data_IF_108590010645
#
_entry.id   IF_108590010645
#
_cell.length_a   1.000
_cell.length_b   1.000
_cell.length_c   1.000
_cell.angle_alpha   90.00
_cell.angle_beta   90.00
_cell.angle_gamma   90.00
#
_symmetry.space_group_name_H-M   'P 1'
#
loop_
_entity.id
_entity.type
_entity.pdbx_description
1 polymer ?
#
# COMPACT_ATOMS: atom_id res chain seq x y z
N UNK A 1 -25.49 33.38 23.07
CA UNK A 1 -24.93 33.04 22.09
C UNK A 1 -25.38 32.02 21.13
N UNK A 2 -25.45 33.02 19.85
CA UNK A 2 -26.65 31.77 18.96
C UNK A 2 -25.06 30.55 18.38
N UNK A 3 -25.77 29.64 19.02
CA UNK A 3 -24.20 28.45 18.06
C UNK A 3 -25.01 27.87 17.14
N UNK A 4 -24.27 28.38 15.90
CA UNK A 4 -24.34 27.52 14.59
C UNK A 4 -23.90 26.52 14.55
N UNK A 5 -25.03 25.90 13.57
CA UNK A 5 -25.24 24.21 13.14
C UNK A 5 -23.32 24.26 13.10
N UNK A 6 -22.39 24.85 12.33
CA UNK A 6 -20.95 24.25 12.04
C UNK A 6 -20.17 24.14 13.04
N UNK A 7 -20.56 25.53 14.30
CA UNK A 7 -19.76 25.18 15.84
C UNK A 7 -20.21 24.21 16.14
N UNK A 8 -21.45 23.70 16.30
CA UNK A 8 -22.05 21.99 17.36
C UNK A 8 -21.10 21.11 16.19
N UNK A 9 -20.97 21.39 14.41
CA UNK A 9 -19.90 20.69 13.79
C UNK A 9 -18.63 20.24 14.67
N UNK A 10 -18.12 21.15 14.27
CA UNK A 10 -16.58 21.61 14.85
C UNK A 10 -16.37 20.50 16.10
N UNK A 11 -16.98 20.88 17.23
CA UNK A 11 -17.43 20.39 18.42
C UNK A 11 -16.90 18.77 18.62
N UNK A 12 -18.28 18.43 17.62
CA UNK A 12 -18.28 16.66 17.41
C UNK A 12 -16.61 16.40 16.71
N UNK A 13 -16.52 16.72 15.89
CA UNK A 13 -15.04 16.66 15.38
C UNK A 13 -14.07 16.97 16.21
N UNK A 14 -13.74 17.74 16.84
CA UNK A 14 -12.74 17.94 17.91
C UNK A 14 -12.80 16.89 18.87
N UNK A 15 -14.06 16.27 19.54
CA UNK A 15 -14.60 15.60 20.41
C UNK A 15 -13.70 13.76 19.19
N UNK A 16 -13.80 13.80 18.55
CA UNK A 16 -13.91 12.50 17.38
C UNK A 16 -12.11 12.64 17.64
N UNK A 17 -11.96 13.48 17.20
CA UNK A 17 -10.54 13.62 16.60
C UNK A 17 -9.25 12.74 18.25
N UNK A 18 -10.07 14.09 19.10
CA UNK A 18 -9.20 13.62 20.40
C UNK A 18 -9.36 12.06 20.69
N UNK A 19 -10.39 11.79 21.00
CA UNK A 19 -10.94 10.78 21.15
C UNK A 19 -9.66 9.40 20.44
N UNK A 20 -9.40 9.13 19.07
CA UNK A 20 -9.06 8.82 18.10
C UNK A 20 -7.51 9.01 18.67
N UNK A 21 -7.36 10.28 18.97
CA UNK A 21 -5.75 10.47 19.50
C UNK A 21 -5.28 9.97 20.31
N UNK A 22 -6.07 9.85 21.38
CA UNK A 22 -6.25 9.46 22.75
C UNK A 22 -6.06 7.81 22.85
N UNK A 23 -6.87 6.77 21.73
CA UNK A 23 -6.71 5.70 21.79
C UNK A 23 -5.62 5.42 20.69
N UNK A 24 -5.40 6.21 20.04
CA UNK A 24 -3.69 5.64 19.08
C UNK A 24 -2.54 5.81 20.38
N UNK A 25 -2.42 6.70 21.21
CA UNK A 25 -1.51 6.96 21.80
C UNK A 25 -1.72 5.66 23.42
N UNK A 26 -2.69 5.66 23.58
CA UNK A 26 -2.86 4.20 24.33
C UNK A 26 -2.44 2.81 23.37
N UNK A 27 -2.55 2.95 22.04
CA UNK A 27 -2.12 1.54 21.53
C UNK A 27 -0.63 1.89 21.39
N UNK A 28 -0.28 3.15 21.14
CA UNK A 28 1.13 3.28 21.00
C UNK A 28 2.35 2.87 22.37
N UNK A 29 1.77 2.84 23.40
CA UNK A 29 2.24 3.05 24.27
C UNK A 29 2.33 1.89 25.28
N UNK A 30 0.61 1.42 25.29
CA UNK A 30 0.38 0.28 26.30
C UNK A 30 0.33 -1.14 25.74
N UNK A 31 0.37 -0.75 24.46
CA UNK A 31 0.08 -2.10 23.40
C UNK A 31 1.95 -2.27 23.16
N UNK A 32 2.59 -3.78 23.86
CA UNK A 32 4.20 -4.14 22.98
C UNK A 32 4.25 -4.25 21.66
N UNK A 33 5.56 -3.82 21.15
CA UNK A 33 5.73 -4.38 20.17
C UNK A 33 5.88 -5.73 19.67
N UNK A 34 5.69 -6.30 18.73
CA UNK A 34 6.33 -7.60 18.55
C UNK A 34 7.91 -7.60 18.20
N UNK A 35 8.76 -8.23 19.08
CA UNK A 35 10.22 -8.14 19.07
C UNK A 35 10.35 -8.64 17.75
N UNK A 36 11.51 -8.11 16.83
CA UNK A 36 12.30 -9.30 15.58
C UNK A 36 12.44 -10.47 15.58
N UNK A 37 11.53 -11.48 15.38
CA UNK A 37 12.30 -12.80 16.04
C UNK A 37 13.66 -13.14 15.66
N UNK A 38 14.24 -13.86 16.13
CA UNK A 38 15.80 -14.32 15.81
C UNK A 38 16.00 -15.06 14.47
N UNK A 39 17.08 -14.97 13.52
CA UNK A 39 16.93 -15.43 12.66
C UNK A 39 17.46 -16.67 12.88
N UNK A 40 16.93 -17.78 12.16
CA UNK A 40 16.91 -19.14 12.20
C UNK A 40 18.30 -19.18 11.15
N UNK A 41 18.59 -18.47 10.66
CA UNK A 41 19.80 -18.72 9.74
C UNK A 41 19.63 -19.39 7.63
N UNK A 42 18.20 -20.06 7.98
CA UNK A 42 17.64 -20.71 6.83
C UNK A 42 17.76 -19.88 5.96
N UNK A 43 17.90 -20.15 4.44
CA UNK A 43 17.72 -19.17 3.32
C UNK A 43 16.81 -20.46 2.72
N UNK A 44 15.19 -20.26 2.77
CA UNK A 44 14.69 -21.13 1.89
C UNK A 44 14.62 -20.67 0.68
N UNK A 45 14.17 -21.56 -0.85
CA UNK A 45 14.02 -20.91 -1.56
C UNK A 45 12.79 -19.68 -1.71
N UNK A 46 12.92 -18.49 -2.49
CA UNK A 46 12.78 -17.43 -2.64
C UNK A 46 12.07 -16.94 -4.00
N UNK A 47 10.98 -16.35 -4.38
CA UNK A 47 11.02 -15.96 -5.49
C UNK A 47 10.41 -14.84 -5.63
N UNK A 48 10.83 -13.54 -6.56
CA UNK A 48 10.46 -12.34 -6.51
C UNK A 48 9.49 -12.40 -8.09
N UNK A 49 8.37 -12.15 -8.18
CA UNK A 49 7.65 -11.70 -9.49
C UNK A 49 7.72 -10.43 -9.46
N UNK A 50 7.75 -9.84 -10.84
CA UNK A 50 7.64 -8.79 -11.41
C UNK A 50 6.39 -8.50 -12.26
N UNK A 51 5.51 -8.06 -11.90
CA UNK A 51 4.32 -7.76 -13.01
C UNK A 51 4.88 -6.51 -14.13
N UNK A 52 4.96 -6.47 -15.35
CA UNK A 52 5.60 -5.02 -15.94
C UNK A 52 4.45 -4.47 -16.92
N UNK A 53 4.49 -3.39 -17.04
CA UNK A 53 3.15 -2.97 -18.06
C UNK A 53 3.60 -1.66 -18.46
N UNK A 54 4.65 -1.30 -19.69
CA UNK A 54 4.99 0.18 -20.34
C UNK A 54 6.10 0.97 -19.16
N UNK A 55 7.06 -0.33 -18.87
CA UNK A 55 8.06 0.33 -17.70
C UNK A 55 9.69 0.24 -18.26
N UNK A 56 9.32 0.70 -19.74
CA UNK A 56 11.33 0.56 -20.29
C UNK A 56 11.70 1.76 -19.13
N UNK A 57 11.72 2.98 -18.35
CA UNK A 57 11.94 3.72 -17.92
C UNK A 57 12.59 3.13 -16.03
N UNK A 58 12.18 2.04 -15.55
CA UNK A 58 12.04 1.55 -14.71
C UNK A 58 13.59 0.18 -14.66
N UNK A 59 12.11 -0.79 -15.20
CA UNK A 59 12.46 -1.76 -15.17
C UNK A 59 13.90 -2.84 -15.04
N UNK A 60 14.79 -1.95 -15.71
CA UNK A 60 16.25 -2.41 -15.46
C UNK A 60 16.70 -2.36 -14.11
N UNK A 61 16.50 -1.04 -13.60
CA UNK A 61 16.81 -1.01 -11.94
C UNK A 61 16.16 -1.72 -11.02
N UNK A 62 14.83 -1.81 -11.34
CA UNK A 62 14.33 -2.74 -10.49
C UNK A 62 14.58 -4.26 -10.68
N UNK A 63 15.16 -4.76 -12.15
CA UNK A 63 15.73 -6.26 -11.70
C UNK A 63 17.59 -6.14 -11.36
N UNK A 64 18.00 -5.09 -11.73
CA UNK A 64 19.19 -4.87 -11.11
C UNK A 64 19.11 -5.15 -9.72
N UNK A 65 17.91 -4.01 -8.75
CA UNK A 65 17.98 -4.31 -6.85
C UNK A 65 18.04 -5.84 -6.43
N UNK A 66 17.01 -6.89 -7.71
CA UNK A 66 16.44 -8.21 -7.02
C UNK A 66 17.96 -9.10 -7.09
N UNK A 67 18.59 -8.65 -8.20
CA UNK A 67 19.68 -9.24 -8.63
C UNK A 67 20.67 -8.92 -7.22
N UNK A 68 20.98 -7.72 -6.52
CA UNK A 68 22.14 -7.11 -5.81
C UNK A 68 21.31 -7.83 -4.37
N UNK A 69 20.01 -8.43 -4.30
CA UNK A 69 20.28 -9.04 -2.71
C UNK A 69 20.63 -9.92 -2.42
N UNK A 70 21.64 -9.38 -0.91
CA UNK A 70 22.11 -10.80 -0.46
C UNK A 70 21.51 -11.70 0.13
N UNK A 71 20.94 -12.77 -0.65
CA UNK A 71 20.46 -14.22 -0.80
C UNK A 71 21.31 -15.12 -1.79
N UNK A 72 21.29 -16.19 -1.66
CA UNK A 72 22.50 -17.22 -2.66
C UNK A 72 21.68 -17.50 -3.74
N UNK A 73 22.15 -16.83 -4.99
CA UNK A 73 21.58 -17.42 -6.28
C UNK A 73 20.55 -18.37 -6.60
N UNK A 74 21.09 -19.38 -6.45
CA UNK A 74 20.47 -20.46 -6.09
C UNK A 74 19.79 -20.82 -5.43
N UNK A 75 18.72 -20.17 -4.80
CA UNK A 75 17.84 -19.98 -3.65
C UNK A 75 17.08 -18.86 -4.34
N UNK A 76 17.06 -17.87 -5.43
CA UNK A 76 16.60 -16.83 -5.57
C UNK A 76 16.06 -17.01 -7.00
N UNK A 77 15.07 -16.64 -7.38
CA UNK A 77 14.06 -16.97 -8.90
C UNK A 77 13.54 -15.76 -8.87
N UNK A 78 13.43 -15.03 -9.96
CA UNK A 78 13.05 -13.86 -10.49
C UNK A 78 11.81 -13.98 -11.67
N UNK A 79 10.84 -13.91 -11.55
CA UNK A 79 9.74 -13.95 -12.53
C UNK A 79 9.30 -12.07 -13.37
N UNK A 80 9.58 -12.42 -14.22
CA UNK A 80 9.25 -10.92 -14.96
C UNK A 80 8.10 -11.76 -15.50
N UNK A 81 6.79 -10.70 -15.77
CA UNK A 81 5.37 -11.24 -16.41
C UNK A 81 5.27 -9.75 -17.27
N UNK A 82 5.72 -9.83 -18.51
CA UNK A 82 5.37 -8.69 -19.20
C UNK A 82 3.80 -8.72 -19.71
N UNK A 83 3.15 -7.77 -19.32
CA UNK A 83 1.63 -7.57 -19.37
C UNK A 83 1.11 -7.21 -20.70
N UNK A 84 1.89 -7.19 -21.73
CA UNK A 84 1.31 -6.63 -23.03
C UNK A 84 2.21 -5.58 -23.07
N UNK A 85 2.87 -4.98 -22.50
CA UNK A 85 4.02 -3.86 -23.07
C UNK A 85 3.84 -3.73 -24.26
N UNK A 86 3.95 -2.18 -24.88
CA UNK A 86 4.18 -1.86 -26.24
C UNK A 86 5.44 -1.19 -26.23
N UNK A 87 6.32 -0.61 -25.61
CA UNK A 87 7.05 0.02 -25.42
C UNK A 87 8.67 -0.73 -25.61
N UNK A 88 9.49 -0.45 -24.84
CA UNK A 88 10.83 -1.49 -25.04
C UNK A 88 10.99 -2.20 -23.68
N UNK A 89 10.02 -2.49 -22.85
CA UNK A 89 10.60 -3.47 -21.47
C UNK A 89 10.18 -4.67 -21.71
N UNK A 90 10.06 -5.32 -22.91
CA UNK A 90 10.44 -6.36 -23.19
C UNK A 90 11.52 -6.70 -23.53
N UNK A 91 12.20 -6.21 -24.12
CA UNK A 91 13.48 -6.00 -24.90
C UNK A 91 14.94 -5.67 -23.97
N UNK A 92 14.15 -4.70 -23.34
CA UNK A 92 15.32 -4.39 -22.20
C UNK A 92 15.17 -5.52 -21.21
N UNK A 93 14.52 -6.50 -20.70
CA UNK A 93 14.48 -7.57 -20.10
C UNK A 93 15.62 -8.26 -20.24
N UNK A 94 14.85 -9.02 -21.70
CA UNK A 94 15.93 -9.74 -22.47
C UNK A 94 17.20 -9.85 -22.61
N UNK A 95 17.22 -8.48 -22.69
CA UNK A 95 18.50 -7.70 -23.02
C UNK A 95 19.56 -8.17 -21.21
N UNK A 96 18.73 -7.73 -20.49
CA UNK A 96 19.36 -7.99 -19.18
C UNK A 96 19.20 -9.49 -18.28
N UNK A 97 18.57 -10.55 -18.89
CA UNK A 97 18.62 -11.62 -18.93
C UNK A 97 20.06 -12.46 -19.59
N UNK A 98 20.34 -11.76 -20.63
CA UNK A 98 21.35 -12.40 -21.41
C UNK A 98 22.48 -11.65 -20.89
N UNK A 99 22.46 -10.70 -20.41
CA UNK A 99 23.94 -10.48 -19.40
C UNK A 99 24.15 -10.38 -18.16
N UNK A 100 22.93 -11.75 -17.38
CA UNK A 100 23.15 -11.69 -16.27
C UNK A 100 22.54 -13.35 -15.90
N UNK A 101 23.63 -14.37 -17.10
CA UNK A 101 22.81 -15.80 -17.41
C UNK A 101 23.34 -16.55 -16.13
N UNK A 102 23.55 -16.17 -15.13
CA UNK A 102 24.11 -16.71 -14.11
C UNK A 102 23.04 -16.87 -12.37
N UNK A 103 21.92 -15.61 -13.41
CA UNK A 103 20.41 -15.48 -12.14
C UNK A 103 19.41 -16.26 -12.60
N UNK A 104 18.65 -16.87 -12.26
CA UNK A 104 17.38 -17.64 -12.40
C UNK A 104 16.19 -16.36 -12.59
N UNK A 105 16.44 -15.82 -13.75
CA UNK A 105 15.19 -15.12 -14.39
C UNK A 105 14.60 -15.51 -15.22
N UNK A 106 13.38 -15.93 -15.17
CA UNK A 106 12.14 -15.94 -16.47
C UNK A 106 11.23 -15.13 -16.99
N UNK A 107 11.34 -14.77 -18.08
CA UNK A 107 10.32 -13.46 -18.59
C UNK A 107 9.29 -14.39 -19.15
N UNK A 108 8.34 -13.82 -18.73
CA UNK A 108 6.57 -14.43 -19.27
C UNK A 108 6.09 -13.41 -20.20
N UNK A 109 5.48 -13.27 -21.29
CA UNK A 109 4.93 -12.35 -22.21
C UNK A 109 3.37 -13.01 -22.24
N UNK A 110 2.50 -12.12 -21.79
CA UNK A 110 0.65 -12.24 -21.83
C UNK A 110 0.15 -11.39 -22.78
N UNK A 111 -0.71 -11.36 -23.32
CA UNK A 111 -1.78 -10.15 -23.78
C UNK A 111 -2.17 -9.47 -22.15
N UNK A 112 -2.22 -7.74 -22.38
CA UNK A 112 -2.84 -7.47 -21.14
C UNK A 112 -3.99 -7.96 -20.43
N UNK A 113 -4.06 -8.44 -19.17
CA UNK A 113 -5.29 -8.88 -18.63
C UNK A 113 -5.01 -8.36 -16.96
N UNK A 114 -3.98 -7.01 -17.02
CA UNK A 114 -4.02 -6.21 -15.68
C UNK A 114 -3.04 -7.17 -14.39
N UNK A 115 -2.60 -6.13 -13.74
CA UNK A 115 -1.55 -6.77 -12.35
C UNK A 115 -2.00 -7.79 -11.81
N UNK A 116 -3.18 -8.15 -11.52
CA UNK A 116 -3.48 -9.23 -10.31
C UNK A 116 -3.43 -10.74 -11.13
N UNK A 117 -3.62 -10.51 -12.74
CA UNK A 117 -3.18 -11.59 -13.39
C UNK A 117 -2.41 -12.08 -13.51
N UNK A 118 -1.34 -10.83 -13.99
CA UNK A 118 0.15 -11.02 -14.48
C UNK A 118 0.83 -11.53 -13.46
N UNK A 119 0.63 -11.07 -11.51
CA UNK A 119 0.78 -11.85 -10.44
C UNK A 119 0.40 -13.39 -10.07
N UNK A 120 -0.69 -14.08 -10.51
CA UNK A 120 -1.06 -15.06 -10.83
C UNK A 120 -0.62 -15.91 -11.71
N UNK A 121 0.02 -15.64 -12.73
CA UNK A 121 0.98 -16.34 -14.10
C UNK A 121 2.41 -16.31 -13.11
N UNK A 122 3.00 -15.54 -12.91
CA UNK A 122 3.96 -15.84 -12.04
C UNK A 122 4.01 -16.88 -11.28
N UNK A 123 2.84 -16.80 -10.34
CA UNK A 123 2.51 -17.90 -8.84
C UNK A 123 2.55 -19.42 -9.67
N UNK A 124 2.14 -19.54 -10.64
CA UNK A 124 1.78 -20.78 -11.39
C UNK A 124 3.51 -21.55 -11.63
N UNK A 125 4.35 -20.79 -11.80
CA UNK A 125 5.68 -21.49 -11.82
C UNK A 125 6.81 -20.80 -10.44
N UNK A 126 6.03 -20.01 -9.77
CA UNK A 126 6.95 -19.71 -8.64
C UNK A 126 7.75 -21.04 -7.68
N UNK A 127 8.77 -21.03 -7.58
CA UNK A 127 9.56 -22.23 -6.95
C UNK A 127 9.56 -22.11 -5.21
N UNK A 128 9.46 -20.66 -5.09
CA UNK A 128 10.00 -20.11 -3.69
C UNK A 128 9.16 -20.54 -2.60
N UNK A 129 9.05 -21.35 -1.54
CA UNK A 129 8.11 -21.46 -0.21
C UNK A 129 7.74 -19.64 0.48
N UNK A 130 8.11 -18.91 0.13
CA UNK A 130 8.01 -17.75 0.12
C UNK A 130 8.01 -16.64 -1.03
N UNK A 131 7.23 -15.64 -1.72
CA UNK A 131 7.57 -15.25 -2.51
C UNK A 131 7.19 -13.37 -2.61
N UNK A 132 7.66 -12.86 -3.14
CA UNK A 132 7.51 -11.16 -2.90
C UNK A 132 6.47 -10.54 -4.69
N UNK A 133 5.97 -9.94 -4.27
CA UNK A 133 5.53 -9.12 -5.30
C UNK A 133 6.27 -7.48 -5.51
N UNK A 134 7.30 -6.98 -6.53
CA UNK A 134 7.90 -6.15 -6.80
C UNK A 134 6.84 -5.06 -7.80
N UNK A 135 7.06 -4.00 -7.60
CA UNK A 135 6.43 -3.50 -8.93
C UNK A 135 7.73 -2.92 -9.51
N UNK A 136 7.58 -2.75 -11.28
CA UNK A 136 8.86 -2.73 -12.44
C UNK A 136 9.31 -1.57 -12.02
N UNK A 137 8.72 0.09 -11.04
CA UNK A 137 9.17 1.07 -11.24
C UNK A 137 9.39 1.44 -10.05
N UNK A 138 9.78 -0.01 -9.25
CA UNK A 138 10.46 0.11 -7.48
C UNK A 138 11.68 -0.76 -7.28
N UNK A 139 12.71 -0.33 -6.40
CA UNK A 139 13.32 -1.27 -5.92
C UNK A 139 14.25 -1.26 -4.49
N UNK A 140 14.78 -3.13 -4.32
CA UNK A 140 14.53 -3.22 -2.90
C UNK A 140 16.26 -3.21 -2.25
N UNK A 141 16.37 -2.87 -1.17
CA UNK A 141 17.72 -3.02 -0.47
C UNK A 141 18.16 -4.25 -0.42
N UNK A 142 19.47 -4.16 -0.36
CA UNK A 142 19.82 -5.96 -0.28
C UNK A 142 19.72 -6.87 0.78
N UNK A 143 19.43 -6.10 1.98
CA UNK A 143 19.17 -6.96 3.00
C UNK A 143 17.85 -7.23 3.64
N UNK A 144 16.75 -6.55 2.28
CA UNK A 144 15.42 -6.45 2.80
C UNK A 144 14.77 -7.86 2.96
N UNK A 145 15.01 -8.80 2.30
CA UNK A 145 14.46 -10.45 2.46
C UNK A 145 15.02 -11.19 3.71
N UNK A 146 16.37 -10.79 3.86
CA UNK A 146 16.70 -11.61 5.41
C UNK A 146 16.13 -10.30 6.48
N UNK A 147 15.95 -9.57 6.46
CA UNK A 147 14.75 -8.64 7.84
C UNK A 147 13.84 -9.24 7.52
N UNK A 148 12.67 -9.81 6.46
CA UNK A 148 11.31 -10.05 6.40
C UNK A 148 11.32 -11.88 7.25
N UNK A 149 12.37 -12.30 6.50
CA UNK A 149 11.95 -14.07 6.62
C UNK A 149 11.95 -14.48 8.14
N UNK A 150 12.56 -14.26 9.14
CA UNK A 150 12.24 -14.47 10.28
C UNK A 150 10.69 -14.09 11.03
N UNK A 151 10.65 -13.06 10.26
CA UNK A 151 8.44 -12.99 10.83
C UNK A 151 7.99 -14.18 10.67
N UNK A 152 8.34 -15.18 9.66
CA UNK A 152 7.72 -16.12 9.10
C UNK A 152 7.83 -17.62 10.08
N UNK A 153 8.82 -17.44 10.91
CA UNK A 153 9.06 -18.26 12.60
C UNK A 153 7.25 -18.56 13.00
N UNK A 154 6.60 -17.41 12.94
CA UNK A 154 5.11 -17.73 13.63
C UNK A 154 4.09 -18.17 12.23
N UNK A 155 3.69 -19.50 12.59
CA UNK A 155 2.83 -19.74 11.40
C UNK A 155 2.16 -19.23 10.91
N UNK A 156 1.44 -18.23 11.68
CA UNK A 156 -0.03 -17.55 11.79
C UNK A 156 0.50 -15.90 11.01
N UNK A 157 1.87 -15.75 10.81
CA UNK A 157 2.41 -14.67 9.80
C UNK A 157 2.40 -15.37 8.62
N UNK A 158 0.71 -14.82 7.56
CA UNK A 158 0.98 -14.63 6.17
C UNK A 158 1.98 -14.01 5.53
N UNK A 159 1.59 -12.36 6.15
CA UNK A 159 2.53 -11.59 4.79
C UNK A 159 3.44 -10.82 6.02
N UNK A 160 4.43 -10.41 5.48
CA UNK A 160 5.45 -9.26 5.74
C UNK A 160 5.50 -7.73 4.94
N UNK A 161 5.32 -6.94 5.11
CA UNK A 161 5.62 -5.69 4.40
C UNK A 161 6.78 -5.05 4.75
N UNK A 162 7.42 -4.11 4.10
CA UNK A 162 8.68 -3.87 4.25
C UNK A 162 8.44 -2.28 4.36
N UNK A 163 9.48 -1.16 4.71
CA UNK A 163 9.40 0.07 5.04
C UNK A 163 9.43 0.66 3.55
N UNK A 164 8.16 0.93 3.06
CA UNK A 164 7.79 1.99 1.67
C UNK A 164 8.34 2.99 1.83
N UNK A 165 9.17 3.79 0.85
CA UNK A 165 9.84 5.34 0.98
C UNK A 165 9.60 5.83 -0.77
N UNK A 166 9.66 6.82 -0.86
CA UNK A 166 9.83 7.64 -2.04
C UNK A 166 10.88 7.77 -2.70
N UNK A 167 10.91 7.71 -3.55
CA UNK A 167 12.53 7.16 -4.11
C UNK A 167 12.89 9.49 -4.43
N UNK A 168 13.93 9.88 -3.86
CA UNK A 168 14.74 10.72 -3.69
C UNK A 168 13.75 11.96 -4.87
N UNK A 169 12.38 12.70 -3.65
CA UNK A 169 11.40 13.56 -3.97
C UNK A 169 11.97 15.10 -4.41
N UNK A 170 11.78 15.05 -5.41
CA UNK A 170 12.67 16.42 -6.21
C UNK A 170 11.42 17.67 -5.58
N UNK A 171 10.60 17.42 -6.60
CA UNK A 171 9.26 18.35 -6.43
C UNK A 171 8.43 18.73 -5.24
N UNK A 172 7.71 19.20 -5.50
CA UNK A 172 6.66 19.59 -4.08
C UNK A 172 5.56 18.57 -4.23
N UNK A 173 5.21 18.05 -5.07
CA UNK A 173 4.32 17.22 -5.03
C UNK A 173 4.92 15.63 -4.76
N UNK A 174 6.38 15.61 -4.63
CA UNK A 174 7.00 14.20 -4.31
C UNK A 174 6.89 14.55 -3.32
N UNK A 175 7.36 15.59 -2.60
CA UNK A 175 7.84 15.60 -1.10
C UNK A 175 6.41 15.32 -0.17
N UNK A 176 4.90 16.29 -0.38
CA UNK A 176 4.27 16.28 -0.33
C UNK A 176 3.78 14.40 -0.17
N UNK A 177 3.79 13.62 -1.33
CA UNK A 177 3.92 12.07 -1.39
C UNK A 177 4.63 11.22 -0.09
N UNK A 178 5.65 11.73 -0.69
CA UNK A 178 6.72 11.10 0.62
C UNK A 178 6.29 11.74 1.80
N UNK A 179 5.86 12.47 2.45
CA UNK A 179 5.40 12.84 4.10
C UNK A 179 4.00 12.10 4.26
N UNK A 180 3.38 12.19 3.34
CA UNK A 180 1.99 11.08 3.20
C UNK A 180 2.05 9.76 3.38
N UNK A 181 3.56 9.10 2.77
CA UNK A 181 3.60 7.82 2.71
C UNK A 181 4.48 7.30 4.07
N UNK A 182 5.35 8.66 5.04
CA UNK A 182 5.90 8.43 6.27
C UNK A 182 4.75 8.47 7.20
N UNK A 183 3.82 9.15 7.61
CA UNK A 183 2.04 9.02 7.81
C UNK A 183 1.59 7.87 7.69
N UNK A 184 1.36 7.12 6.58
CA UNK A 184 0.85 5.97 5.97
C UNK A 184 1.58 4.78 6.65
N UNK A 185 2.98 4.75 6.72
CA UNK A 185 3.93 3.39 7.34
C UNK A 185 3.66 3.49 8.90
N UNK A 186 3.57 5.20 9.56
CA UNK A 186 3.25 4.87 10.65
C UNK A 186 1.64 4.40 11.25
N UNK A 187 0.92 5.04 10.80
CA UNK A 187 -0.61 4.47 10.93
C UNK A 187 -0.84 2.88 10.84
N UNK A 188 -0.19 2.19 9.94
CA UNK A 188 0.43 0.65 9.18
C UNK A 188 1.06 -0.25 10.26
N UNK A 189 2.03 0.49 11.07
CA UNK A 189 2.89 0.35 12.78
C UNK A 189 1.80 0.35 13.60
N UNK A 190 0.88 1.33 13.84
CA UNK A 190 -0.20 1.18 15.00
C UNK A 190 -0.88 -0.28 14.71
N UNK A 191 -1.90 0.04 13.74
CA UNK A 191 -2.54 -1.50 13.13
C UNK A 191 -2.16 -2.84 13.23
N UNK A 192 -0.58 -2.58 13.08
CA UNK A 192 0.11 -4.02 13.22
C UNK A 192 0.30 -4.51 14.61
N UNK A 193 0.02 -3.21 15.54
CA UNK A 193 -0.16 -3.91 16.87
C UNK A 193 -1.22 -4.41 17.27
N UNK A 194 -2.33 -3.74 16.78
CA UNK A 194 -4.01 -4.45 16.72
C UNK A 194 -4.20 -5.58 15.87
N UNK A 195 -3.08 -6.45 14.99
CA UNK A 195 -3.26 -7.06 14.09
C UNK A 195 -4.43 -7.14 12.80
N UNK A 196 -4.80 -4.98 12.49
CA UNK A 196 -5.49 -5.18 11.83
C UNK A 196 -4.77 -3.97 10.45
N UNK A 197 -3.40 -4.24 10.20
CA UNK A 197 -3.13 -4.12 8.89
C UNK A 197 -4.32 -4.53 7.65
N UNK A 198 -4.50 -3.77 6.78
CA UNK A 198 -5.42 -3.93 6.01
C UNK A 198 -5.01 -4.30 4.57
N UNK A 199 -3.57 -3.26 3.87
CA UNK A 199 -3.41 -3.11 2.87
C UNK A 199 -1.61 -4.06 2.65
N UNK A 200 -1.16 -4.59 2.14
CA UNK A 200 -0.08 -4.99 2.05
C UNK A 200 0.47 -4.50 0.80
N UNK A 201 1.35 -3.71 0.82
CA UNK A 201 1.84 -2.86 -0.52
C UNK A 201 2.25 -3.71 -1.23
N UNK A 202 1.74 -3.02 -2.77
CA UNK A 202 2.35 -4.21 -4.04
C UNK A 202 4.15 -4.03 -3.93
N UNK A 203 4.74 -3.09 -3.52
CA UNK A 203 6.19 -3.67 -4.00
C UNK A 203 6.79 -4.21 -2.61
N UNK A 204 7.32 -5.22 -2.59
CA UNK A 204 8.06 -5.93 -2.15
C UNK A 204 7.30 -6.60 -0.86
N UNK A 205 6.29 -6.58 -0.89
CA UNK A 205 5.26 -7.62 0.32
C UNK A 205 5.78 -8.96 0.06
N UNK A 206 6.25 -9.58 1.25
CA UNK A 206 6.53 -11.26 0.98
C UNK A 206 5.40 -11.88 1.62
N UNK A 207 5.05 -12.85 1.29
CA UNK A 207 3.77 -13.79 1.86
C UNK A 207 4.54 -15.38 1.19
N UNK A 208 3.62 -15.94 1.94
CA UNK A 208 3.82 -17.82 1.84
C UNK A 208 3.23 -17.96 0.82
N UNK A 209 4.06 -18.93 -0.19
CA UNK A 209 3.57 -19.06 -1.60
C UNK A 209 2.17 -20.04 -1.51
N UNK A 210 2.37 -20.94 -0.83
CA UNK A 210 1.41 -21.79 -0.54
C UNK A 210 -0.20 -21.53 0.09
N UNK A 211 0.18 -20.59 1.07
CA UNK A 211 -1.22 -20.57 1.21
C UNK A 211 -1.73 -19.16 0.35
N UNK A 212 -0.82 -18.54 -0.37
CA UNK A 212 -1.59 -18.00 -1.53
C UNK A 212 -2.10 -18.31 -2.36
N UNK A 213 -1.48 -19.40 -2.68
CA UNK A 213 -2.11 -20.48 -3.81
C UNK A 213 -3.14 -21.15 -2.98
N UNK A 214 -3.51 -21.92 -2.01
CA UNK A 214 -4.63 -22.33 -1.06
C UNK A 214 -5.65 -21.55 -0.81
N UNK A 215 -5.53 -20.18 -1.02
CA UNK A 215 -6.69 -19.01 -1.06
C UNK A 215 -7.12 -19.08 -2.48
N UNK A 216 -6.73 -19.16 -3.64
CA UNK A 216 -6.91 -19.12 -4.86
C UNK A 216 -6.43 -17.84 -5.66
N UNK A 217 -4.94 -17.09 -5.26
CA UNK A 217 -3.79 -16.81 -6.13
C UNK A 217 -4.51 -14.61 -5.62
N UNK A 218 -3.94 -14.14 -6.37
CA UNK A 218 -4.47 -12.85 -6.58
C UNK A 218 -5.74 -12.33 -7.04
N UNK A 219 -7.16 -11.88 -6.83
CA UNK A 219 -8.47 -11.44 -7.64
C UNK A 219 -8.09 -10.76 -8.60
N UNK A 220 -8.47 -11.49 -9.63
CA UNK A 220 -8.39 -10.43 -11.20
C UNK A 220 -9.42 -9.73 -11.20
N UNK A 221 -11.02 -9.28 -10.43
CA UNK A 221 -12.03 -8.88 -10.29
C UNK A 221 -11.73 -7.43 -9.76
N UNK A 222 -10.63 -7.18 -9.13
CA UNK A 222 -10.49 -5.69 -8.41
C UNK A 222 -9.29 -5.05 -9.26
N UNK A 223 -9.30 -3.82 -8.50
CA UNK A 223 -8.50 -2.97 -9.49
C UNK A 223 -7.46 -2.57 -8.06
N UNK A 224 -7.95 -3.21 -6.80
CA UNK A 224 -6.69 -3.03 -5.74
C UNK A 224 -6.17 -4.51 -4.79
N UNK A 225 -5.44 -4.69 -5.83
CA UNK A 225 -5.11 -6.43 -5.78
C UNK A 225 -4.72 -6.71 -4.01
N UNK A 226 -3.96 -5.96 -4.13
CA UNK A 226 -2.98 -5.66 -2.28
C UNK A 226 -4.03 -5.20 -1.56
N UNK A 227 -4.93 -3.93 -1.44
CA UNK A 227 -6.13 -4.24 -0.38
C UNK A 227 -6.85 -5.58 -0.49
N UNK A 228 -7.20 -6.18 -1.53
CA UNK A 228 -8.19 -7.29 -1.30
C UNK A 228 -7.14 -8.53 -0.51
N UNK A 229 -6.31 -8.85 -0.97
CA UNK A 229 -5.54 -10.06 -0.54
C UNK A 229 -5.03 -10.19 0.75
N UNK A 230 -4.82 -8.09 1.48
CA UNK A 230 -5.05 -8.46 2.82
C UNK A 230 -6.25 -8.30 3.95
N UNK A 231 -7.77 -7.64 3.21
CA UNK A 231 -8.77 -8.29 3.94
C UNK A 231 -9.06 -9.61 3.52
N UNK A 232 -8.24 -10.39 3.04
CA UNK A 232 -9.08 -11.82 2.73
C UNK A 232 -8.10 -12.46 3.74
N UNK A 233 -6.75 -12.32 4.04
CA UNK A 233 -5.80 -12.90 4.85
C UNK A 233 -6.46 -12.92 6.03
N UNK A 234 -7.07 -11.34 6.59
CA UNK A 234 -6.99 -10.73 7.60
C UNK A 234 -8.78 -11.79 8.28
N UNK A 235 -9.69 -11.77 6.66
CA UNK A 235 -10.81 -12.95 6.85
C UNK A 235 -10.59 -14.17 7.71
N UNK A 236 -9.10 -14.65 7.41
CA UNK A 236 -8.85 -15.98 7.35
C UNK A 236 -8.11 -15.99 8.71
N UNK A 237 -8.07 -14.67 9.61
CA UNK A 237 -7.13 -15.06 10.90
C UNK A 237 -6.15 -14.79 10.61
N UNK A 238 -4.98 -14.54 9.45
CA UNK A 238 -3.47 -14.43 9.21
C UNK A 238 -2.99 -13.14 9.54
N UNK A 239 -2.05 -13.39 10.35
CA UNK A 239 -1.36 -11.82 10.82
C UNK A 239 -0.57 -11.30 9.38
N UNK A 240 -0.81 -10.05 9.53
CA UNK A 240 -0.07 -9.57 8.61
C UNK A 240 0.74 -8.32 9.32
N UNK A 241 2.59 -8.63 9.41
CA UNK A 241 3.26 -7.45 9.94
C UNK A 241 4.28 -6.80 8.98
N UNK A 242 4.39 -5.67 9.59
CA UNK A 242 5.17 -4.50 8.96
C UNK A 242 6.68 -4.27 9.60
N UNK A 243 7.27 -4.35 8.83
CA UNK A 243 9.02 -4.04 9.33
C UNK A 243 9.51 -3.07 8.94
N UNK A 244 10.65 -2.08 9.50
CA UNK A 244 11.08 -0.78 9.22
C UNK A 244 12.50 -1.38 8.70
N UNK A 245 12.83 -2.56 9.13
CA UNK A 245 14.49 -3.24 8.66
C UNK A 245 14.35 -3.34 7.66
N UNK A 246 13.62 -3.68 6.75
CA UNK A 246 13.28 -3.61 5.35
C UNK A 246 13.13 -2.15 4.16
N UNK A 247 13.95 -1.96 3.39
CA UNK A 247 13.41 -1.02 2.80
C UNK A 247 12.96 -1.03 1.14
N UNK A 248 12.46 -0.55 0.70
CA UNK A 248 11.57 -0.56 -0.40
C UNK A 248 11.74 0.96 -0.86
N UNK A 249 12.17 1.83 -2.37
CA UNK A 249 12.06 2.46 -2.80
C UNK A 249 11.17 2.74 -3.89
N UNK A 250 9.98 3.64 -4.09
CA UNK A 250 9.03 3.65 -5.34
C UNK A 250 9.03 4.90 -5.91
N UNK A 251 8.43 4.99 -6.73
CA UNK A 251 8.44 6.33 -7.80
C UNK A 251 7.48 6.70 -7.47
N UNK A 252 7.02 7.99 -7.18
CA UNK A 252 5.81 8.88 -7.01
C UNK A 252 5.44 9.44 -7.97
N UNK A 253 3.97 9.89 -8.63
CA UNK A 253 3.65 10.34 -9.30
C UNK A 253 4.44 11.68 -9.55
N UNK A 254 4.28 12.58 -10.47
CA UNK A 254 4.97 14.01 -10.61
C UNK A 254 4.17 14.92 -11.41
N UNK A 255 3.18 14.67 -11.68
CA UNK A 255 1.80 15.49 -11.59
C UNK A 255 0.78 15.01 -11.12
N UNK A 256 -0.43 16.39 -10.98
CA UNK A 256 -1.39 16.70 -10.37
C UNK A 256 -1.80 15.64 -10.62
N UNK A 257 -2.52 15.16 -12.17
CA UNK A 257 -3.15 14.71 -13.04
C UNK A 257 -3.08 13.02 -12.85
N UNK A 258 -1.73 12.41 -12.91
CA UNK A 258 -1.09 11.19 -12.52
C UNK A 258 -1.53 11.07 -10.67
N UNK A 259 -1.26 12.18 -9.84
CA UNK A 259 -1.89 11.95 -8.52
C UNK A 259 -3.14 11.39 -8.27
N UNK A 260 -4.23 12.32 -9.17
CA UNK A 260 -5.58 11.87 -9.21
C UNK A 260 -6.40 11.13 -9.33
N UNK A 261 -5.41 10.71 -10.25
CA UNK A 261 -5.79 9.02 -10.84
C UNK A 261 -5.94 7.80 -9.93
N UNK A 262 -4.48 7.94 -9.76
CA UNK A 262 -4.22 7.36 -8.52
C UNK A 262 -4.95 7.11 -7.29
N UNK A 263 -5.02 7.85 -6.64
CA UNK A 263 -5.93 8.38 -5.76
C UNK A 263 -7.54 7.90 -5.80
N UNK A 264 -7.82 8.28 -7.19
CA UNK A 264 -9.39 7.81 -7.83
C UNK A 264 -9.13 6.26 -7.56
N UNK A 265 -8.49 5.53 -7.95
CA UNK A 265 -8.30 4.15 -8.44
C UNK A 265 -8.02 3.96 -6.86
N UNK A 266 -7.19 4.16 -6.10
CA UNK A 266 -7.38 3.40 -4.45
C UNK A 266 -8.75 3.67 -4.03
N UNK A 267 -9.20 5.20 -3.75
CA UNK A 267 -10.40 5.19 -3.13
C UNK A 267 -11.82 4.37 -4.07
N UNK A 268 -11.86 3.95 -5.14
CA UNK A 268 -12.45 3.22 -5.40
C UNK A 268 -12.17 1.47 -4.98
N UNK A 269 -11.07 1.45 -5.71
CA UNK A 269 -11.11 0.06 -5.15
C UNK A 269 -11.39 -0.25 -3.37
N UNK A 270 -10.53 0.83 -2.72
CA UNK A 270 -11.53 0.87 -1.31
C UNK A 270 -12.62 0.59 -0.64
N UNK A 271 -13.64 1.37 -1.65
CA UNK A 271 -14.98 1.38 -1.40
C UNK A 271 -15.49 -0.22 -2.03
N UNK A 272 -15.27 -0.53 -3.45
CA UNK A 272 -15.07 -2.22 -3.55
C UNK A 272 -15.13 -3.20 -2.71
N UNK A 273 -13.91 -2.74 -2.66
CA UNK A 273 -13.66 -3.89 -1.34
C UNK A 273 -14.31 -3.99 -0.14
N UNK A 274 -14.70 -2.89 0.34
CA UNK A 274 -15.31 -2.91 1.40
C UNK A 274 -16.87 -3.53 1.30
N UNK A 275 -17.43 -2.96 0.45
CA UNK A 275 -18.49 -3.72 -0.22
C UNK A 275 -18.51 -5.19 -0.53
N UNK A 276 -17.48 -5.88 -1.22
CA UNK A 276 -17.31 -7.20 -1.08
C UNK A 276 -17.23 -7.58 0.35
N UNK A 277 -16.62 -6.81 1.46
CA UNK A 277 -16.43 -7.60 2.87
C UNK A 277 -16.98 -6.79 3.69
N UNK A 278 -18.16 -6.64 3.32
CA UNK A 278 -18.95 -5.62 4.62
C UNK A 278 -19.57 -7.00 5.95
N UNK A 279 -19.77 -8.13 5.44
CA UNK A 279 -20.16 -8.99 6.02
C UNK A 279 -18.81 -9.36 7.39
N UNK A 280 -17.60 -8.85 7.22
CA UNK A 280 -16.60 -8.74 8.34
C UNK A 280 -16.72 -7.38 9.57
N UNK A 281 -17.46 -6.20 8.92
CA UNK A 281 -17.97 -4.99 9.73
C UNK A 281 -19.21 -5.65 10.88
N UNK A 282 -18.23 -4.87 12.12
CA UNK A 282 -18.89 -5.05 13.09
C UNK A 282 -19.02 -6.65 13.88
N UNK A 283 -18.59 -7.44 13.36
CA UNK A 283 -18.45 -9.20 13.49
C UNK A 283 -17.21 -9.83 13.95
N UNK A 284 -17.36 -9.66 15.45
CA UNK A 284 -17.03 -9.99 16.50
C UNK A 284 -15.97 -11.14 16.33
N UNK A 285 -16.04 -12.19 15.75
CA UNK A 285 -15.69 -13.18 14.82
C UNK A 285 -14.13 -13.12 14.00
N UNK A 286 -14.02 -11.96 13.82
CA UNK A 286 -12.87 -11.48 13.21
C UNK A 286 -11.83 -10.46 14.05
N UNK A 287 -12.14 -10.76 15.05
CA UNK A 287 -11.27 -9.75 16.10
C UNK A 287 -11.50 -8.46 15.71
N UNK A 288 -10.58 -7.46 16.44
CA UNK A 288 -9.97 -5.92 16.31
C UNK A 288 -10.18 -5.20 14.94
N UNK A 289 -9.94 -6.85 13.77
CA UNK A 289 -10.27 -5.95 12.56
C UNK A 289 -11.40 -6.10 11.70
N UNK A 290 -12.39 -6.71 12.39
CA UNK A 290 -14.28 -6.67 12.16
C UNK A 290 -14.77 -5.97 13.02
N UNK A 291 -14.20 -5.59 14.21
CA UNK A 291 -15.04 -4.38 14.99
C UNK A 291 -14.03 -2.99 14.92
N UNK A 292 -13.11 -2.76 14.80
CA UNK A 292 -11.95 -1.06 15.01
C UNK A 292 -11.83 -0.99 13.08
N UNK A 293 -11.13 -2.20 12.68
CA UNK A 293 -10.76 -1.49 11.28
C UNK A 293 -11.72 -1.09 10.54
N UNK A 294 -12.04 -2.25 10.16
CA UNK A 294 -13.10 -2.36 8.58
C UNK A 294 -14.58 -1.10 8.86
N UNK A 295 -15.21 -0.64 10.32
CA UNK A 295 -16.03 0.48 10.52
C UNK A 295 -14.93 1.56 10.31
N UNK A 296 -13.58 1.94 10.73
CA UNK A 296 -13.06 3.07 10.56
C UNK A 296 -12.24 3.38 9.18
N UNK A 297 -12.34 2.19 8.37
CA UNK A 297 -12.06 2.64 7.00
C UNK A 297 -13.44 3.34 6.43
N UNK A 298 -14.61 3.14 6.21
CA UNK A 298 -15.75 3.20 5.67
C UNK A 298 -16.17 4.66 6.54
N UNK A 299 -16.04 5.01 7.83
CA UNK A 299 -16.33 6.09 8.83
C UNK A 299 -15.28 6.83 8.28
N UNK A 300 -14.03 6.72 8.24
CA UNK A 300 -13.35 7.84 7.53
C UNK A 300 -13.46 8.43 6.27
N UNK A 301 -13.88 7.74 5.31
CA UNK A 301 -14.16 7.58 3.96
C UNK A 301 -15.82 8.79 3.93
N UNK A 302 -16.44 8.28 4.65
CA UNK A 302 -17.42 9.62 4.92
C UNK A 302 -17.52 10.61 5.41
N UNK A 303 -16.51 10.69 6.79
CA UNK A 303 -16.19 11.78 7.33
C UNK A 303 -15.44 12.80 6.56
N UNK A 304 -14.61 12.29 5.34
CA UNK A 304 -13.66 12.93 4.72
C UNK A 304 -14.88 13.78 3.48
N UNK A 305 -15.61 12.95 3.35
CA UNK A 305 -17.14 13.54 2.30
C UNK A 305 -17.72 15.07 2.87
N UNK A 306 -18.22 14.47 4.64
CA UNK A 306 -18.74 15.35 5.17
C UNK A 306 -17.72 16.86 5.21
N UNK A 307 -16.63 16.73 5.78
CA UNK A 307 -16.01 17.73 5.91
C UNK A 307 -15.61 18.43 4.39
N UNK A 308 -15.32 17.57 4.08
CA UNK A 308 -15.34 18.87 2.77
C UNK A 308 -16.62 19.83 2.30
N UNK A 309 -17.32 19.51 2.23
CA UNK A 309 -19.07 19.77 2.24
C UNK A 309 -19.39 20.96 2.95
N UNK A 310 -18.79 20.41 4.24
CA UNK A 310 -18.83 21.85 4.97
C UNK A 310 -17.89 22.71 4.92
N UNK A 311 -16.69 22.71 4.98
CA UNK A 311 -15.46 23.42 4.28
C UNK A 311 -16.43 24.20 3.23
N UNK A 312 -16.71 23.83 1.88
CA UNK A 312 -16.70 24.28 0.88
C UNK A 312 -18.02 25.04 0.74
N UNK A 313 -18.65 24.58 1.74
CA UNK A 313 -20.11 25.61 2.38
C UNK A 313 -19.02 26.66 2.76
N UNK A 314 -18.62 26.67 3.89
CA UNK A 314 -17.92 27.74 5.05
C UNK A 314 -16.94 28.95 3.77
N UNK A 315 -16.61 28.04 2.64
CA UNK A 315 -15.61 29.11 1.86
C UNK A 315 -16.79 29.64 0.76
N UNK A 316 -17.38 29.23 0.79
CA UNK A 316 -18.23 29.80 -0.16
C UNK A 316 -18.76 30.71 1.03
N UNK A 317 -19.81 30.90 2.27
CA UNK A 317 -20.45 31.63 2.61
C UNK A 317 -19.78 32.87 3.03
N UNK A 318 -18.03 32.69 3.14
CA UNK A 318 -17.26 33.69 3.34
C UNK A 318 -16.83 34.53 2.24
N UNK A 319 -16.86 33.98 1.12
CA UNK A 319 -16.27 34.92 -0.54
C UNK A 319 -17.89 35.43 -0.19
N UNK A 320 -18.69 34.77 -0.60
CA UNK A 320 -20.43 35.94 -0.50
C UNK A 320 -20.30 36.95 0.42
N UNK A 321 -20.23 36.74 1.25
CA UNK A 321 -20.15 37.96 2.62
C UNK A 321 -19.06 38.70 2.14
N UNK A 322 -17.64 38.39 1.75
CA UNK A 322 -16.99 39.19 1.34
C UNK A 322 -17.01 40.54 0.05
N UNK A 323 -17.78 39.70 -0.78
CA UNK A 323 -18.14 40.46 -2.25
C UNK A 323 -19.21 41.28 -1.44
N UNK A 324 -20.16 41.09 -0.95
CA UNK A 324 -20.97 41.62 -0.41
C UNK A 324 -20.95 43.06 0.26
N UNK A 325 -19.51 42.89 1.37
CA UNK A 325 -18.86 44.21 1.85
C UNK A 325 -18.78 44.74 1.14
N UNK A 326 -17.79 44.48 -0.12
CA UNK A 326 -16.42 44.90 -1.42
C UNK A 326 -17.81 45.51 -2.31
N UNK A 327 -18.85 45.46 -2.29
CA UNK A 327 -19.78 46.25 -2.56
C UNK A 327 -20.68 47.45 -2.02
N UNK A 328 -20.68 47.10 -0.52
CA UNK A 328 -21.46 47.68 0.11
C UNK A 328 -20.21 49.11 0.76
N UNK A 329 -19.34 48.93 0.34
CA UNK A 329 -17.83 50.31 -0.14
C UNK A 329 -17.57 50.38 -0.77
N UNK A 330 -18.42 50.65 -1.98
CA UNK A 330 -18.31 50.88 -3.62
C UNK A 330 -16.77 50.55 -3.98
N UNK A 331 -16.28 48.94 -3.96
CA UNK A 331 -14.73 49.38 -4.03
C UNK A 331 -13.85 50.22 -3.32
N UNK A 332 -14.41 51.19 -2.45
CA UNK A 332 -13.20 51.80 -2.16
C UNK A 332 -12.15 51.51 -1.17
N UNK A 333 -11.53 50.37 -1.64
CA UNK A 333 -10.14 49.65 -0.85
C UNK A 333 -8.92 50.21 -1.08
N UNK A 334 -8.73 51.17 -1.96
CA UNK A 334 -7.71 51.80 -2.72
C UNK A 334 -7.39 53.05 -2.51
N UNK A 335 -8.63 53.82 -1.96
CA UNK A 335 -8.67 55.47 -1.53
C UNK A 335 -8.59 55.20 -0.24
#
# INVERSE_FOLDING_TARGET
MIIRAFDVFLFVIYFIVLYLSIFWLTVLFLVRDNKKPKSTGEKPMFTAIVPAFNEERAIAQTLASLVALDYPREKKQIIVVNDGSKDRTQELVEDFIARNPGEDITLINQVNQGKAAAMNKGLEIAKGKFFACLDADSFVESKAINEMLPYFNDLEVAAVCPLLKVNKPGSVIEKVQWYEYVVNMFYKYLNGKLHCIHVTPGPFSVYRTKLINDLGGYDTTTITEDLEIAIRLQKHQYKIVQTFDATVYTNSPKTWSALFWQRVRWYRGSVDNSLKYRKIMFNKKYGDFGVIRMPTIILSGIMTIIISVFLFQEVLTRLTRNIIWLQAINFDVFT
#
